data_IF_397831944690
#
_entry.id   IF_397831944690
#
_cell.length_a   1.000
_cell.length_b   1.000
_cell.length_c   1.000
_cell.angle_alpha   90.00
_cell.angle_beta   90.00
_cell.angle_gamma   90.00
#
_symmetry.space_group_name_H-M   'P 1'
#
loop_
_entity.id
_entity.type
_entity.pdbx_description
1 polymer ?
#
# COMPACT_ATOMS: atom_id res chain seq x y z
N UNK A 1 -31.38 6.05 -9.32
CA UNK A 1 -31.67 4.63 -9.17
C UNK A 1 -30.32 3.79 -8.27
N UNK A 2 -30.56 3.51 -6.87
CA UNK A 2 -29.74 3.25 -5.91
C UNK A 2 -29.54 1.81 -5.87
N UNK A 3 -28.09 1.13 -6.42
CA UNK A 3 -28.06 -0.09 -6.82
C UNK A 3 -28.79 -0.89 -5.53
N UNK A 4 -29.05 -2.26 -5.23
CA UNK A 4 -29.31 -3.13 -4.14
C UNK A 4 -28.41 -3.78 -3.66
N UNK A 5 -28.14 -3.28 -2.29
CA UNK A 5 -27.06 -3.67 -1.54
C UNK A 5 -26.66 -5.87 -2.02
N UNK A 6 -27.68 -6.08 -2.54
CA UNK A 6 -26.73 -7.48 -2.82
C UNK A 6 -26.12 -7.57 -4.40
N UNK A 7 -25.80 -6.09 -4.86
CA UNK A 7 -25.23 -6.47 -5.98
C UNK A 7 -23.40 -5.58 -5.73
N UNK A 8 -23.50 -5.68 -4.62
CA UNK A 8 -21.60 -5.37 -4.05
C UNK A 8 -20.75 -6.44 -4.82
N UNK A 9 -20.02 -5.66 -5.34
CA UNK A 9 -18.66 -6.46 -5.85
C UNK A 9 -17.73 -6.40 -5.47
N UNK A 10 -17.03 -7.36 -5.66
CA UNK A 10 -15.73 -7.60 -4.24
C UNK A 10 -14.87 -6.40 -4.61
N UNK A 11 -13.99 -6.02 -3.42
CA UNK A 11 -13.16 -4.64 -3.64
C UNK A 11 -11.91 -5.55 -3.19
N UNK A 12 -10.79 -5.21 -3.96
CA UNK A 12 -9.57 -5.77 -3.59
C UNK A 12 -9.21 -4.17 -3.65
N UNK A 13 -8.21 -4.27 -1.91
CA UNK A 13 -7.20 -3.27 -2.00
C UNK A 13 -5.74 -3.40 -1.90
N UNK A 14 -5.24 -2.57 -2.42
CA UNK A 14 -3.71 -2.44 -2.60
C UNK A 14 -3.38 -1.41 -1.82
N UNK A 15 -2.45 -1.73 -0.83
CA UNK A 15 -1.86 -0.82 0.38
C UNK A 15 -0.02 -0.64 0.20
N UNK A 16 0.18 0.02 -0.31
CA UNK A 16 1.91 0.29 -0.41
C UNK A 16 2.18 1.15 0.85
N UNK A 17 3.10 0.64 1.53
CA UNK A 17 3.51 1.19 2.58
C UNK A 17 5.24 1.86 2.90
N UNK A 18 5.54 2.93 2.79
CA UNK A 18 6.79 3.49 2.71
C UNK A 18 7.79 3.07 3.93
N UNK A 19 8.31 1.82 4.22
CA UNK A 19 8.96 1.53 5.28
C UNK A 19 10.48 1.92 5.24
N UNK A 20 10.98 3.04 4.55
CA UNK A 20 12.27 3.53 4.20
C UNK A 20 12.58 4.06 5.99
N UNK A 21 13.54 3.59 6.55
CA UNK A 21 14.89 3.74 7.74
C UNK A 21 14.48 4.65 7.53
N UNK A 22 15.40 5.73 6.65
CA UNK A 22 15.85 7.45 6.82
C UNK A 22 15.10 8.20 7.02
N UNK A 23 13.56 8.06 6.19
CA UNK A 23 12.08 8.69 6.56
C UNK A 23 11.92 9.08 7.81
N UNK A 24 11.90 7.77 8.12
CA UNK A 24 11.04 7.34 9.85
C UNK A 24 11.91 8.03 11.24
N UNK A 25 12.96 7.46 10.27
CA UNK A 25 14.64 8.19 11.81
C UNK A 25 14.54 9.77 11.75
N UNK A 26 14.70 10.26 10.74
CA UNK A 26 14.47 12.12 10.33
C UNK A 26 13.28 12.22 11.14
N UNK A 27 11.82 11.81 10.92
CA UNK A 27 10.12 11.90 11.61
C UNK A 27 10.83 11.88 12.89
N UNK A 28 11.07 11.15 13.48
CA UNK A 28 11.33 10.87 14.84
C UNK A 28 11.80 11.63 15.73
N UNK A 29 12.87 11.88 14.82
CA UNK A 29 14.37 13.30 15.53
C UNK A 29 13.25 14.69 15.55
N UNK A 30 12.77 15.05 14.69
CA UNK A 30 11.76 15.95 14.48
C UNK A 30 10.59 15.84 15.46
N UNK A 31 10.06 15.39 15.55
CA UNK A 31 8.80 14.76 16.72
C UNK A 31 10.08 15.26 18.26
N UNK A 32 10.90 14.31 18.36
CA UNK A 32 11.17 14.68 19.40
C UNK A 32 12.19 16.02 19.72
N UNK A 33 12.71 16.50 18.87
CA UNK A 33 13.33 18.34 19.02
C UNK A 33 11.56 19.00 19.80
N UNK A 34 10.75 18.89 19.03
CA UNK A 34 9.40 20.03 19.19
C UNK A 34 9.01 19.24 20.11
N UNK A 35 9.26 18.25 21.53
CA UNK A 35 8.17 17.77 22.35
C UNK A 35 8.82 18.31 23.47
N UNK A 36 10.00 19.04 23.57
CA UNK A 36 10.72 19.75 25.07
C UNK A 36 9.59 19.95 25.94
N UNK A 37 8.07 20.41 25.67
CA UNK A 37 7.57 20.86 26.22
C UNK A 37 6.80 19.75 27.02
N UNK A 38 7.07 19.87 28.47
CA UNK A 38 6.32 18.15 28.81
C UNK A 38 4.88 17.95 29.71
N UNK A 39 4.10 17.13 28.92
CA UNK A 39 2.67 17.08 29.10
C UNK A 39 2.90 15.02 29.42
N UNK A 40 3.08 15.08 30.30
CA UNK A 40 2.60 12.91 30.75
C UNK A 40 2.89 12.00 30.07
N UNK A 41 4.07 11.46 30.40
CA UNK A 41 3.54 9.70 30.72
C UNK A 41 2.78 8.92 30.18
N UNK A 42 2.46 9.18 28.82
CA UNK A 42 2.18 7.54 28.26
C UNK A 42 3.70 7.06 27.31
N UNK A 43 3.62 6.01 27.04
CA UNK A 43 4.58 5.47 25.99
C UNK A 43 4.15 5.41 24.58
N UNK A 44 3.94 7.04 23.99
CA UNK A 44 3.68 7.05 23.40
C UNK A 44 4.77 6.34 21.98
N UNK A 45 4.45 5.44 21.36
CA UNK A 45 4.93 4.70 20.05
C UNK A 45 5.84 5.84 18.90
N UNK A 46 6.11 5.11 18.43
CA UNK A 46 6.88 5.60 16.87
C UNK A 46 6.14 6.19 15.99
N UNK A 47 6.58 7.20 15.50
CA UNK A 47 5.46 7.61 14.69
C UNK A 47 5.08 6.98 13.32
N UNK A 48 6.12 5.27 12.90
CA UNK A 48 5.80 4.82 12.15
C UNK A 48 5.10 3.30 12.58
N UNK A 49 5.00 3.31 14.33
CA UNK A 49 4.05 2.40 14.86
C UNK A 49 2.48 2.98 14.87
N UNK A 50 2.44 4.51 14.90
CA UNK A 50 1.11 5.06 14.82
C UNK A 50 0.28 5.10 13.36
N UNK A 51 1.59 5.27 12.34
CA UNK A 51 0.92 4.89 10.93
C UNK A 51 0.32 3.63 10.84
N UNK A 52 1.51 2.42 10.79
CA UNK A 52 0.98 1.17 10.61
C UNK A 52 -0.19 0.81 11.51
N UNK A 53 -0.71 1.50 12.94
CA UNK A 53 -1.55 0.86 13.36
C UNK A 53 -2.66 1.62 13.00
N UNK A 54 -2.78 2.79 12.38
CA UNK A 54 -3.79 3.71 11.75
C UNK A 54 -4.01 2.45 10.75
N UNK A 55 -2.81 1.92 9.95
CA UNK A 55 -3.45 1.29 8.50
C UNK A 55 -4.16 0.32 9.29
N UNK A 56 -3.64 -0.51 10.01
CA UNK A 56 -4.95 -1.59 10.56
C UNK A 56 -5.98 -1.37 10.72
N UNK A 57 -6.19 -0.54 11.52
CA UNK A 57 -7.85 -0.19 11.78
C UNK A 57 -8.35 0.25 10.76
N UNK A 58 -7.72 0.85 9.51
CA UNK A 58 -8.96 1.29 8.29
C UNK A 58 -8.83 -0.01 7.35
N UNK A 59 -7.78 -1.20 7.44
CA UNK A 59 -7.71 -2.24 6.81
C UNK A 59 -9.37 -3.20 7.40
N UNK A 60 -8.66 -3.26 8.42
CA UNK A 60 -10.24 -3.92 9.74
C UNK A 60 -11.63 -3.32 9.27
N UNK A 61 -11.82 -2.12 9.07
CA UNK A 61 -12.68 -1.91 8.89
C UNK A 61 -13.43 -1.40 7.59
N UNK A 62 -12.16 -1.92 6.25
CA UNK A 62 -12.82 -2.14 5.63
C UNK A 62 -12.99 -3.43 4.74
N UNK A 63 -12.29 -4.55 5.47
CA UNK A 63 -12.87 -6.28 5.27
C UNK A 63 -13.91 -6.31 6.86
N UNK A 64 -14.43 -5.17 7.04
CA UNK A 64 -15.95 -5.79 7.72
C UNK A 64 -16.76 -5.17 6.65
N UNK A 65 -16.48 -4.34 6.08
CA UNK A 65 -17.64 -3.34 5.17
C UNK A 65 -18.21 -4.53 4.09
N UNK A 66 -17.30 -5.64 3.67
CA UNK A 66 -17.75 -6.95 2.47
C UNK A 66 -16.86 -7.75 3.18
N UNK A 67 -18.16 -9.02 3.29
CA UNK A 67 -16.83 -10.32 3.55
C UNK A 67 -16.49 -10.57 2.52
N UNK A 68 -16.48 -10.02 0.95
CA UNK A 68 -15.65 -10.65 -0.15
C UNK A 68 -14.39 -9.47 -0.49
N UNK A 69 -14.49 -8.59 0.52
CA UNK A 69 -13.28 -7.68 -0.09
C UNK A 69 -12.03 -8.13 0.46
N UNK A 70 -10.54 -8.00 -0.57
CA UNK A 70 -9.65 -8.42 -0.23
C UNK A 70 -8.39 -7.74 -0.38
N UNK A 71 -7.65 -7.72 0.32
CA UNK A 71 -5.69 -6.32 0.97
C UNK A 71 -4.93 -7.41 0.27
N UNK A 72 -4.36 -6.67 -0.04
CA UNK A 72 -2.72 -6.78 -0.51
C UNK A 72 -1.93 -5.53 -0.29
N UNK A 73 -1.10 -6.31 1.01
CA UNK A 73 -0.29 -5.27 1.22
C UNK A 73 1.48 -5.28 1.11
N UNK A 74 1.83 -4.20 0.58
CA UNK A 74 3.16 -3.70 0.18
C UNK A 74 3.69 -3.13 0.77
N UNK A 75 4.89 -3.58 1.37
CA UNK A 75 6.44 -2.30 1.65
C UNK A 75 6.98 -2.25 0.64
N UNK A 76 7.60 -0.75 1.30
CA UNK A 76 8.69 -0.56 -0.48
C UNK A 76 9.37 -0.15 1.10
N UNK A 77 11.10 -0.33 1.07
CA UNK A 77 12.23 0.64 1.73
C UNK A 77 12.63 1.11 -0.21
N UNK A 78 13.83 2.04 0.33
CA UNK A 78 14.91 2.56 -0.79
C UNK A 78 15.17 1.36 -1.96
N UNK A 79 15.67 0.64 -1.67
CA UNK A 79 16.46 -0.46 -2.36
C UNK A 79 14.87 -1.85 -3.05
N UNK A 80 14.38 -2.43 -1.89
CA UNK A 80 13.62 -3.44 -2.09
C UNK A 80 11.85 -2.89 -1.76
N UNK A 81 11.27 -4.03 -2.69
CA UNK A 81 9.35 -4.15 -2.91
C UNK A 81 9.32 -5.15 -1.96
N UNK A 82 8.46 -5.87 -1.14
CA UNK A 82 7.94 -6.97 -1.02
C UNK A 82 6.23 -6.58 -0.49
N UNK A 83 5.75 -8.04 -0.76
CA UNK A 83 4.33 -8.25 -0.67
C UNK A 83 4.42 -8.77 0.98
N UNK A 84 4.35 -8.12 1.88
CA UNK A 84 3.99 -8.95 2.92
C UNK A 84 2.52 -9.39 3.01
N UNK A 85 1.48 -9.20 2.90
CA UNK A 85 0.18 -10.18 2.97
C UNK A 85 -0.71 -10.19 1.52
N UNK A 86 -1.00 -10.70 0.54
CA UNK A 86 -1.01 -12.23 1.73
C UNK A 86 0.56 -13.07 1.52
N UNK A 87 1.02 -13.82 2.39
CA UNK A 87 2.04 -14.88 2.29
C UNK A 87 2.07 -15.93 1.24
N UNK A 88 2.90 -15.97 0.35
CA UNK A 88 3.21 -17.31 -0.38
C UNK A 88 2.57 -18.18 -0.19
N UNK A 89 2.41 -18.72 1.64
CA UNK A 89 1.88 -19.87 2.04
C UNK A 89 -0.01 -19.76 1.51
N UNK A 90 -0.38 -18.64 2.03
CA UNK A 90 -1.53 -18.30 2.17
C UNK A 90 -2.13 -18.29 0.92
N UNK A 91 -1.77 -17.74 -0.08
CA UNK A 91 -1.78 -17.41 -1.31
C UNK A 91 -2.02 -19.26 -2.00
N UNK A 92 -1.10 -19.93 -1.58
CA UNK A 92 -1.14 -21.39 -1.88
C UNK A 92 -2.31 -22.33 -1.22
N UNK A 93 -2.19 -21.94 -0.13
CA UNK A 93 -3.88 -22.65 0.50
C UNK A 93 -5.26 -21.98 0.10
N UNK A 94 -4.90 -20.60 -0.35
CA UNK A 94 -6.23 -20.27 -1.18
C UNK A 94 -6.37 -20.60 -2.30
N UNK A 95 -5.58 -21.00 -3.07
CA UNK A 95 -5.64 -22.06 -4.29
C UNK A 95 -5.90 -23.52 -3.98
N UNK A 96 -5.69 -24.11 -3.24
CA UNK A 96 -5.86 -25.65 -2.58
C UNK A 96 -7.22 -26.00 -2.06
N UNK A 97 -7.64 -25.15 -0.90
CA UNK A 97 -8.62 -25.38 -0.06
C UNK A 97 -9.50 -24.79 -0.48
N UNK A 98 -9.66 -23.87 -1.43
CA UNK A 98 -10.85 -22.65 -1.85
C UNK A 98 -11.01 -21.65 -0.49
N UNK A 99 -11.85 -20.33 -0.85
CA UNK A 99 -11.49 -19.14 -0.38
C UNK A 99 -11.50 -19.32 1.36
N UNK A 100 -9.88 -18.85 1.79
CA UNK A 100 -9.78 -18.97 3.68
C UNK A 100 -10.57 -17.85 3.68
N UNK A 101 -11.46 -17.12 4.67
CA UNK A 101 -11.55 -16.06 5.36
C UNK A 101 -10.18 -15.56 6.11
N UNK A 102 -9.83 -14.58 5.93
CA UNK A 102 -8.57 -14.51 6.63
C UNK A 102 -8.81 -13.67 8.07
N UNK A 103 -8.66 -13.82 9.23
CA UNK A 103 -8.93 -13.10 10.36
C UNK A 103 -8.16 -12.08 10.31
N UNK A 104 -8.90 -11.43 10.92
CA UNK A 104 -8.16 -9.73 11.36
C UNK A 104 -6.73 -9.87 12.22
N UNK A 105 -6.99 -11.01 13.02
CA UNK A 105 -5.47 -11.50 13.91
C UNK A 105 -4.59 -11.90 13.19
N UNK A 106 -4.52 -12.99 12.06
CA UNK A 106 -3.67 -13.33 10.85
C UNK A 106 -3.24 -12.38 10.21
N UNK A 107 -3.67 -11.20 9.86
CA UNK A 107 -3.58 -10.21 9.08
C UNK A 107 -2.49 -9.64 10.06
N UNK A 108 -2.99 -9.01 10.87
CA UNK A 108 -2.21 -8.48 12.58
C UNK A 108 -0.84 -8.99 12.40
N UNK A 109 -0.57 -10.13 12.92
CA UNK A 109 0.74 -10.77 13.13
C UNK A 109 1.27 -10.76 11.84
N UNK A 110 0.73 -11.42 10.69
CA UNK A 110 1.51 -11.15 9.43
C UNK A 110 2.15 -9.94 8.84
N UNK A 111 1.32 -8.47 9.47
CA UNK A 111 1.49 -7.55 9.00
C UNK A 111 3.03 -7.34 9.85
N UNK A 112 2.68 -7.16 10.94
CA UNK A 112 4.25 -6.57 11.90
C UNK A 112 5.26 -7.88 11.75
N UNK A 113 5.05 -9.19 11.77
CA UNK A 113 6.21 -9.68 11.61
C UNK A 113 6.71 -9.43 10.04
N UNK A 114 5.94 -9.36 8.90
CA UNK A 114 6.46 -9.38 7.67
C UNK A 114 7.12 -7.63 7.45
N UNK A 115 6.93 -6.92 8.52
CA UNK A 115 7.25 -5.50 8.24
C UNK A 115 8.36 -5.41 9.01
N UNK A 116 8.47 -5.89 10.44
CA UNK A 116 9.96 -6.21 11.13
C UNK A 116 10.73 -6.83 10.03
N UNK A 117 10.93 -7.79 9.23
CA UNK A 117 11.50 -8.41 8.26
C UNK A 117 12.01 -7.33 7.35
N UNK A 118 11.28 -6.81 6.93
CA UNK A 118 11.49 -5.80 5.66
C UNK A 118 12.57 -4.53 6.20
N UNK A 119 12.13 -4.04 7.53
CA UNK A 119 12.66 -3.23 8.09
C UNK A 119 14.44 -3.37 8.34
N UNK A 120 14.21 -4.43 8.83
CA UNK A 120 16.01 -5.40 9.24
C UNK A 120 16.59 -5.01 8.24
N UNK A 121 16.04 -5.61 7.02
CA UNK A 121 16.41 -6.29 5.24
C UNK A 121 16.75 -4.77 5.04
N UNK A 122 16.19 -3.76 5.22
CA UNK A 122 16.25 -2.24 4.71
C UNK A 122 17.39 -1.98 5.53
N UNK A 123 17.40 -1.99 6.75
CA UNK A 123 18.79 -1.61 7.60
C UNK A 123 20.09 -2.07 7.15
N UNK A 124 19.93 -3.56 6.80
CA UNK A 124 21.21 -3.59 6.09
C UNK A 124 21.54 -3.75 5.19
N UNK A 125 20.79 -2.98 4.28
CA UNK A 125 20.99 -2.68 2.52
C UNK A 125 21.66 -1.37 2.92
N UNK A 126 21.38 -0.22 3.46
CA UNK A 126 21.65 0.75 4.26
C UNK A 126 23.02 1.22 4.51
N UNK A 127 23.62 0.16 5.19
CA UNK A 127 24.83 -0.07 5.77
C UNK A 127 25.61 -0.54 5.01
N UNK A 128 25.19 -1.28 4.46
CA UNK A 128 26.29 -2.27 2.53
C UNK A 128 26.42 -1.36 1.52
N UNK A 129 25.37 -0.22 1.25
CA UNK A 129 25.16 0.08 -0.05
C UNK A 129 25.09 1.47 0.12
N UNK A 130 25.62 2.71 1.37
CA UNK A 130 25.31 4.15 1.35
C UNK A 130 23.06 4.43 1.39
N UNK A 131 22.88 5.48 2.42
CA UNK A 131 21.50 5.37 2.73
C UNK A 131 21.12 6.13 1.91
N UNK A 132 20.29 5.40 0.74
CA UNK A 132 19.59 6.21 -0.13
C UNK A 132 18.20 6.47 0.25
N UNK A 133 17.78 7.52 0.34
CA UNK A 133 16.82 8.76 0.52
C UNK A 133 15.35 7.92 -0.50
N UNK A 134 15.32 7.14 -1.48
CA UNK A 134 13.74 7.04 -2.03
C UNK A 134 13.19 5.98 -1.68
N UNK A 135 12.04 5.83 -2.17
CA UNK A 135 11.18 4.45 -2.32
C UNK A 135 11.69 3.75 -3.25
N UNK A 136 11.54 2.40 -3.69
CA UNK A 136 11.31 1.65 -4.27
C UNK A 136 9.79 1.50 -5.30
N UNK A 137 9.30 2.66 -5.33
CA UNK A 137 7.53 2.62 -5.90
C UNK A 137 7.26 2.61 -7.16
N UNK A 138 8.19 2.59 -8.09
CA UNK A 138 7.69 1.83 -9.34
C UNK A 138 7.87 0.23 -9.22
N UNK A 139 8.89 -0.44 -8.58
CA UNK A 139 8.81 -1.87 -8.14
C UNK A 139 7.35 -2.34 -7.03
N UNK A 140 7.30 -1.60 -6.11
CA UNK A 140 5.82 -1.59 -5.58
C UNK A 140 4.57 -1.63 -5.90
N UNK A 141 4.44 -0.51 -7.52
CA UNK A 141 3.25 -0.37 -7.79
C UNK A 141 3.19 -1.85 -8.90
N UNK A 142 4.65 -2.60 -9.15
CA UNK A 142 4.49 -2.71 -10.41
C UNK A 142 4.05 -4.24 -9.92
N UNK A 143 4.44 -4.94 -8.60
CA UNK A 143 4.37 -5.89 -7.98
C UNK A 143 2.77 -6.00 -7.46
N UNK A 144 2.39 -4.97 -7.11
CA UNK A 144 0.70 -4.77 -6.61
C UNK A 144 -0.35 -5.22 -8.37
N UNK A 145 0.49 -3.80 -9.07
CA UNK A 145 -0.87 -4.43 -10.28
C UNK A 145 -0.23 -5.68 -11.17
N UNK A 146 0.54 -6.36 -10.55
CA UNK A 146 0.77 -8.01 -11.20
C UNK A 146 -0.45 -8.98 -10.29
N UNK A 147 -0.11 -8.55 -9.37
CA UNK A 147 -0.98 -9.59 -8.36
C UNK A 147 -2.63 -9.15 -8.64
N UNK A 148 -3.15 -7.61 -8.79
CA UNK A 148 -4.36 -7.44 -9.12
C UNK A 148 -5.10 -7.83 -10.27
N UNK A 149 -3.98 -7.43 -11.42
CA UNK A 149 -4.10 -8.35 -12.81
C UNK A 149 -4.38 -9.82 -12.65
N UNK A 150 -4.09 -10.66 -11.82
CA UNK A 150 -3.89 -12.10 -11.56
C UNK A 150 -5.07 -12.23 -10.95
N UNK A 151 -5.70 -11.37 -9.96
CA UNK A 151 -6.92 -11.74 -9.40
C UNK A 151 -7.89 -11.08 -10.34
N UNK A 152 -8.33 -10.21 -10.81
CA UNK A 152 -9.19 -9.98 -11.76
C UNK A 152 -9.20 -10.79 -12.74
N UNK A 153 -8.28 -11.82 -13.41
CA UNK A 153 -8.46 -13.00 -14.53
C UNK A 153 -9.22 -13.63 -13.96
N UNK A 154 -8.96 -13.99 -12.23
CA UNK A 154 -9.16 -15.34 -11.49
C UNK A 154 -11.08 -14.98 -11.33
N UNK A 155 -11.15 -13.39 -11.40
CA UNK A 155 -12.43 -13.33 -11.04
C UNK A 155 -13.15 -12.06 -11.94
N UNK A 156 -13.74 -11.95 -12.84
CA UNK A 156 -14.09 -10.83 -13.79
C UNK A 156 -14.63 -9.55 -12.65
N UNK A 157 -15.81 -9.93 -11.68
CA UNK A 157 -16.20 -8.65 -10.89
C UNK A 157 -15.03 -7.86 -9.99
N UNK A 158 -14.24 -8.19 -10.11
CA UNK A 158 -13.27 -7.64 -8.96
C UNK A 158 -13.44 -5.57 -9.21
N UNK A 159 -13.60 -5.37 -8.59
CA UNK A 159 -13.24 -3.97 -8.31
C UNK A 159 -11.72 -3.36 -7.58
N UNK A 160 -10.84 -3.14 -8.05
CA UNK A 160 -9.10 -2.69 -7.75
C UNK A 160 -9.12 -1.61 -7.41
N UNK A 161 -8.42 -0.79 -5.99
CA UNK A 161 -7.81 0.35 -6.05
C UNK A 161 -6.92 0.35 -4.93
N UNK A 162 -5.70 1.21 -5.19
CA UNK A 162 -4.66 1.11 -4.47
C UNK A 162 -4.31 2.37 -3.72
N UNK A 163 -3.82 2.39 -2.52
CA UNK A 163 -3.72 3.47 -1.73
C UNK A 163 -1.80 3.37 -1.40
N UNK A 164 -1.44 4.71 -1.65
CA UNK A 164 0.16 4.69 -1.52
C UNK A 164 0.54 5.53 -0.25
N UNK A 165 0.97 4.93 0.72
CA UNK A 165 1.51 5.83 1.98
C UNK A 165 3.12 5.88 1.46
N UNK A 166 3.44 7.00 1.46
CA UNK A 166 4.61 7.67 1.06
C UNK A 166 5.12 8.97 1.95
N UNK A 167 6.59 8.89 2.27
CA UNK A 167 7.03 9.72 3.11
C UNK A 167 8.72 10.31 2.21
N UNK A 168 8.97 9.48 1.85
CA UNK A 168 10.16 9.63 1.31
C UNK A 168 10.80 10.57 -0.43
N UNK A 169 11.51 11.12 -0.69
CA UNK A 169 11.73 12.19 -1.82
C UNK A 169 11.33 11.41 -2.95
N UNK A 170 11.06 11.90 -3.92
CA UNK A 170 10.73 11.71 -5.34
C UNK A 170 12.66 11.46 -6.03
N UNK A 171 12.66 10.45 -6.35
CA UNK A 171 14.42 10.21 -7.20
C UNK A 171 14.13 9.98 -8.56
N UNK A 172 14.10 11.56 -9.25
CA UNK A 172 14.00 11.43 -10.49
C UNK A 172 14.34 10.70 -11.59
N UNK A 173 15.82 9.78 -11.28
CA UNK A 173 16.22 8.65 -12.05
C UNK A 173 14.80 7.65 -12.04
N UNK A 174 14.07 7.19 -11.06
CA UNK A 174 13.02 6.00 -11.32
C UNK A 174 11.61 6.95 -11.62
N UNK A 175 11.92 8.23 -12.15
CA UNK A 175 10.57 8.68 -13.17
C UNK A 175 10.08 8.02 -13.93
N UNK A 176 10.93 7.41 -15.32
CA UNK A 176 10.33 6.66 -16.23
C UNK A 176 9.78 5.33 -15.94
N UNK A 177 10.23 4.67 -15.24
CA UNK A 177 9.77 3.80 -13.99
C UNK A 177 8.72 3.85 -13.48
N UNK A 178 8.46 4.46 -12.65
CA UNK A 178 7.21 5.13 -11.87
C UNK A 178 6.41 5.36 -12.98
N UNK A 179 6.76 5.97 -13.97
CA UNK A 179 5.10 6.74 -14.60
C UNK A 179 4.44 5.71 -15.50
N UNK A 180 5.66 4.22 -15.83
CA UNK A 180 5.22 3.36 -16.87
C UNK A 180 4.15 2.66 -15.61
N UNK A 181 4.61 2.69 -14.40
CA UNK A 181 3.69 1.46 -13.51
C UNK A 181 1.89 2.65 -13.55
N UNK A 182 2.21 3.53 -13.20
CA UNK A 182 1.21 4.85 -13.24
C UNK A 182 0.47 4.33 -14.66
N UNK A 183 0.99 4.18 -15.85
CA UNK A 183 -0.35 4.11 -16.86
C UNK A 183 -0.54 2.89 -17.11
N UNK A 184 0.00 1.89 -16.28
CA UNK A 184 -0.05 0.73 -16.29
C UNK A 184 -1.55 0.41 -15.28
N UNK A 185 -1.24 1.15 -14.21
CA UNK A 185 -2.70 1.20 -13.25
C UNK A 185 -3.75 2.25 -14.00
N UNK A 186 -3.36 3.29 -14.38
CA UNK A 186 -4.70 3.57 -15.28
C UNK A 186 -5.56 2.48 -16.39
N UNK A 187 -4.75 1.95 -17.64
CA UNK A 187 -4.93 1.11 -17.93
C UNK A 187 -5.97 -0.38 -17.64
N UNK A 188 -5.30 -0.43 -16.30
CA UNK A 188 -5.80 -1.43 -15.70
C UNK A 188 -7.49 -0.97 -15.02
N UNK A 189 -7.49 0.68 -15.05
CA UNK A 189 -8.96 1.22 -14.64
C UNK A 189 -8.13 0.62 -12.80
N UNK A 190 -7.22 0.59 -12.17
CA UNK A 190 -6.71 0.84 -10.68
C UNK A 190 -6.93 2.47 -10.77
N UNK A 191 -7.64 2.49 -9.62
CA UNK A 191 -7.40 4.00 -8.83
C UNK A 191 -6.64 4.17 -7.96
N UNK A 192 -5.31 5.03 -8.27
CA UNK A 192 -4.38 5.16 -7.17
C UNK A 192 -4.29 6.59 -6.52
N UNK A 193 -4.78 6.47 -4.96
CA UNK A 193 -4.97 7.01 -4.31
C UNK A 193 -3.28 7.30 -3.43
N UNK A 194 -3.28 8.84 -2.90
CA UNK A 194 -1.90 8.92 -1.97
C UNK A 194 -2.14 9.72 -1.66
N UNK A 195 -1.23 8.90 -0.43
CA UNK A 195 -1.26 9.91 1.62
C UNK A 195 -0.18 10.53 1.44
N UNK A 196 0.43 11.45 1.25
CA UNK A 196 2.09 11.95 1.36
C UNK A 196 2.10 12.14 2.90
N UNK A 197 2.86 11.69 3.27
CA UNK A 197 3.50 12.18 4.48
C UNK A 197 4.48 12.73 5.24
N UNK A 198 5.49 13.07 3.73
CA UNK A 198 6.35 13.94 4.10
C UNK A 198 6.38 15.66 2.83
N UNK A 199 7.49 15.12 2.60
CA UNK A 199 7.07 16.65 1.33
C UNK A 199 6.28 15.90 0.21
N UNK A 200 5.95 16.88 -0.39
CA UNK A 200 4.69 16.77 -1.46
C UNK A 200 5.81 15.92 -2.68
N UNK A 201 5.25 15.18 -2.42
CA UNK A 201 5.70 14.52 -4.07
C UNK A 201 4.97 14.68 -5.49
N UNK A 202 5.72 14.70 -6.50
CA UNK A 202 5.21 15.18 -8.02
C UNK A 202 4.39 14.07 -8.46
N UNK A 203 5.63 12.68 -8.38
CA UNK A 203 5.04 11.61 -8.64
C UNK A 203 3.77 11.23 -8.60
N UNK A 204 3.32 11.10 -7.10
CA UNK A 204 2.21 11.15 -6.51
C UNK A 204 1.06 11.25 -6.72
N UNK A 205 1.04 13.43 -7.27
CA UNK A 205 0.03 13.81 -7.54
C UNK A 205 0.03 13.64 -9.32
N UNK A 206 0.91 13.61 -9.51
CA UNK A 206 0.45 12.63 -11.38
C UNK A 206 -0.51 11.85 -11.26
N UNK A 207 0.21 10.79 -10.80
CA UNK A 207 -0.55 9.26 -10.32
C UNK A 207 -2.74 9.49 -9.87
N UNK A 208 -2.33 10.69 -8.99
CA UNK A 208 -3.69 10.67 -8.31
C UNK A 208 -4.73 11.25 -9.77
N UNK A 209 -4.18 11.91 -10.38
CA UNK A 209 -4.78 13.21 -10.97
C UNK A 209 -4.89 12.14 -12.72
N UNK A 210 -3.90 11.12 -12.71
CA UNK A 210 -4.09 10.43 -14.26
C UNK A 210 -5.23 9.19 -14.27
N UNK A 211 -4.79 8.57 -13.24
CA UNK A 211 -5.94 7.44 -12.58
C UNK A 211 -7.48 8.09 -12.23
N UNK A 212 -7.56 9.37 -11.20
CA UNK A 212 -8.56 9.63 -11.41
C UNK A 212 -9.76 10.01 -12.49
N UNK A 213 -9.11 10.20 -13.39
CA UNK A 213 -9.56 10.76 -14.93
C UNK A 213 -10.15 10.01 -15.79
N UNK A 214 -9.18 8.68 -15.65
CA UNK A 214 -9.51 7.92 -16.44
C UNK A 214 -11.27 6.57 -16.11
N UNK A 215 -11.08 6.61 -14.95
CA UNK A 215 -11.77 5.88 -14.13
C UNK A 215 -13.46 5.71 -14.30
N UNK A 216 -14.11 6.44 -15.65
CA UNK A 216 -15.32 7.34 -15.80
C UNK A 216 -15.34 7.25 -17.13
N UNK A 217 -15.15 5.65 -17.55
CA UNK A 217 -16.24 5.43 -18.88
C UNK A 217 -17.05 4.37 -18.44
N UNK A 218 -18.16 5.14 -17.78
CA UNK A 218 -19.11 4.00 -17.75
C UNK A 218 -19.32 3.90 -19.48
N UNK A 219 -19.37 2.21 -19.50
CA UNK A 219 -20.59 1.39 -20.82
C UNK A 219 -21.17 1.78 -20.55
N UNK A 220 -21.55 2.77 -21.35
CA UNK A 220 -22.39 3.67 -22.01
C UNK A 220 -22.91 2.52 -23.53
N UNK A 221 -23.41 1.40 -23.50
CA UNK A 221 -23.84 0.77 -24.59
C UNK A 221 -25.15 1.24 -25.75
N UNK A 222 -24.10 1.87 -26.82
CA UNK A 222 -24.90 1.96 -28.37
C UNK A 222 -25.72 2.20 -27.98
N UNK A 223 -26.55 1.73 -28.14
CA UNK A 223 -28.46 1.52 -28.47
C UNK A 223 -28.81 3.26 -28.86
#
# INVERSE_FOLDING_TARGET
MSRPMDEEEPSLLLIILDASSAFWTKREAVRRRQKERPESGEVKLSSFQDTVEATLMFVESYLMMHRRNEVCFVACTARESTIIFPTPAMEREQRTLGRGSVSTKEFQDCLWDGLGRVVERGHAADEAGGGDEGCALAGSLSKGLCYINRKMRESSSIQARALVLSGSPDVPETYNSVMNAIFSAQKAGVLVDCAVLGESSTFLQQAAYLTGKGARKTTGTGM
#
